data_IF_089700164708
#
_entry.id   IF_089700164708
#
_cell.length_a   1.000
_cell.length_b   1.000
_cell.length_c   1.000
_cell.angle_alpha   90.00
_cell.angle_beta   90.00
_cell.angle_gamma   90.00
#
_symmetry.space_group_name_H-M   'P 1'
#
loop_
_entity.id
_entity.type
_entity.pdbx_description
1 polymer ?
#
# COMPACT_ATOMS: atom_id res chain seq x y z
N UNK A 1 13.39 18.58 -9.28
CA UNK A 1 13.21 18.56 -8.06
C UNK A 1 12.16 17.34 -7.23
N UNK A 2 11.97 16.56 -6.73
CA UNK A 2 10.98 16.09 -6.46
C UNK A 2 10.50 15.96 -4.77
N UNK A 3 8.91 15.93 -4.05
CA UNK A 3 8.46 16.29 -3.16
C UNK A 3 7.87 15.20 -2.88
N UNK A 4 8.32 14.45 -1.82
CA UNK A 4 7.70 12.80 -1.37
C UNK A 4 6.80 13.26 -0.26
N UNK A 5 5.62 12.85 0.41
CA UNK A 5 5.09 13.42 1.01
C UNK A 5 3.76 12.21 1.46
N UNK A 6 3.49 12.05 2.20
CA UNK A 6 2.05 11.58 2.86
C UNK A 6 0.96 10.79 1.98
N UNK A 7 0.74 9.66 1.63
CA UNK A 7 -0.75 9.34 1.00
C UNK A 7 -1.73 9.51 1.60
N UNK A 8 -2.31 10.93 1.37
CA UNK A 8 -4.08 11.20 2.39
C UNK A 8 -5.02 10.32 1.68
N UNK A 9 -5.68 10.38 2.34
CA UNK A 9 -7.02 9.26 1.84
C UNK A 9 -8.26 10.45 1.34
N UNK A 10 -7.77 11.47 0.64
CA UNK A 10 -8.70 12.27 0.10
C UNK A 10 -9.05 12.27 -1.06
N UNK A 11 -10.74 12.32 -1.19
CA UNK A 11 -10.84 12.00 -2.59
C UNK A 11 -9.86 12.06 -4.31
N UNK A 12 -9.66 13.51 -4.27
CA UNK A 12 -8.85 14.39 -5.11
C UNK A 12 -7.61 13.32 -5.09
N UNK A 13 -6.85 13.08 -3.71
CA UNK A 13 -5.31 11.95 -3.59
C UNK A 13 -6.02 10.58 -4.45
N UNK A 14 -6.58 10.26 -4.20
CA UNK A 14 -7.62 8.57 -4.40
C UNK A 14 -7.69 8.46 -6.04
N UNK A 15 -8.37 10.23 -6.21
CA UNK A 15 -8.72 9.56 -7.96
C UNK A 15 -7.36 9.88 -8.61
N UNK A 16 -6.00 10.96 -8.26
CA UNK A 16 -5.11 10.90 -9.18
C UNK A 16 -4.54 9.36 -9.00
N UNK A 17 -4.33 8.82 -8.01
CA UNK A 17 -3.31 7.67 -7.71
C UNK A 17 -4.17 6.24 -8.75
N UNK A 18 -5.72 6.71 -8.30
CA UNK A 18 -6.13 5.81 -9.29
C UNK A 18 -5.87 5.87 -11.15
N UNK A 19 -6.09 7.38 -11.62
CA UNK A 19 -5.74 7.33 -12.98
C UNK A 19 -4.03 7.22 -12.93
N UNK A 20 -3.26 7.20 -12.25
CA UNK A 20 -1.49 6.94 -12.57
C UNK A 20 -1.40 5.47 -12.57
N UNK A 21 -2.26 5.04 -11.80
CA UNK A 21 -2.17 3.16 -11.72
C UNK A 21 -2.75 2.61 -12.73
N UNK A 22 -4.00 3.35 -13.11
CA UNK A 22 -4.99 2.38 -14.27
C UNK A 22 -4.13 3.10 -15.73
N UNK A 23 -3.55 3.80 -15.76
CA UNK A 23 -2.29 4.25 -16.77
C UNK A 23 -1.12 3.43 -16.90
N UNK A 24 -0.98 2.38 -16.30
CA UNK A 24 0.88 1.28 -16.44
C UNK A 24 -0.32 -0.09 -16.32
N UNK A 25 -1.78 -0.13 -15.63
CA UNK A 25 -2.31 -1.67 -15.30
C UNK A 25 -3.14 -2.09 -16.16
N UNK A 26 -4.07 -0.98 -16.31
CA UNK A 26 -4.91 -0.98 -17.11
C UNK A 26 -6.58 -1.42 -16.58
N UNK A 27 -6.53 -1.37 -15.30
CA UNK A 27 -7.63 -1.43 -14.12
C UNK A 27 -7.33 -0.38 -13.09
N UNK A 28 -8.34 0.01 -12.34
CA UNK A 28 -8.27 0.93 -11.16
C UNK A 28 -7.98 0.12 -9.67
N UNK A 29 -7.36 1.00 -8.70
CA UNK A 29 -6.79 0.25 -8.08
C UNK A 29 -8.15 1.00 -6.74
N UNK A 30 -8.84 1.51 -6.58
CA UNK A 30 -9.32 2.64 -6.33
C UNK A 30 -10.20 1.96 -4.86
N UNK A 31 -10.88 0.81 -5.18
CA UNK A 31 -11.58 -0.09 -4.35
C UNK A 31 -10.77 -0.38 -3.01
N UNK A 32 -9.39 -1.39 -3.56
CA UNK A 32 -8.27 -1.72 -2.76
C UNK A 32 -7.66 -0.78 -1.79
N UNK A 33 -7.33 0.31 -2.56
CA UNK A 33 -6.54 0.97 -1.64
C UNK A 33 -7.80 1.87 -0.77
N UNK A 34 -9.00 1.99 -0.31
CA UNK A 34 -10.26 2.33 0.33
C UNK A 34 -9.68 1.75 1.03
N UNK A 35 -9.83 0.06 0.83
CA UNK A 35 -9.96 -0.89 1.47
C UNK A 35 -9.11 -0.95 2.85
N UNK A 36 -8.00 -0.99 2.25
CA UNK A 36 -6.54 -1.16 2.42
C UNK A 36 -6.60 -0.02 3.47
N UNK A 37 -6.65 1.40 3.09
CA UNK A 37 -6.31 2.43 4.18
C UNK A 37 -7.15 2.16 5.51
N UNK A 38 -8.09 1.17 5.57
CA UNK A 38 -9.11 0.76 7.02
C UNK A 38 -7.92 0.05 7.74
N UNK A 39 -7.13 -0.57 7.45
CA UNK A 39 -6.27 -1.31 8.00
C UNK A 39 -4.94 -0.77 8.96
N UNK A 40 -4.57 -1.60 10.22
CA UNK A 40 -3.49 -0.84 11.14
C UNK A 40 -2.61 -0.95 11.15
N UNK A 41 -2.02 0.20 10.97
CA UNK A 41 -0.47 0.92 10.75
C UNK A 41 -0.60 1.41 9.07
N UNK A 42 -1.66 1.34 8.30
CA UNK A 42 -1.58 1.69 7.04
C UNK A 42 -0.85 3.19 6.94
N UNK A 43 0.17 3.24 6.17
CA UNK A 43 0.92 4.01 5.53
C UNK A 43 1.11 4.11 3.84
N UNK A 44 0.96 5.55 3.83
CA UNK A 44 1.76 5.32 2.01
C UNK A 44 2.39 6.54 2.06
N UNK A 45 3.30 6.75 0.86
CA UNK A 45 3.44 8.12 0.05
C UNK A 45 3.62 8.36 -1.08
N UNK A 46 3.81 9.10 -1.48
CA UNK A 46 2.76 9.67 -3.08
C UNK A 46 4.73 11.02 -3.39
N UNK A 47 4.87 10.61 -4.56
CA UNK A 47 6.06 11.06 -4.81
C UNK A 47 5.57 12.58 -5.95
N UNK A 48 5.83 13.40 -6.25
CA UNK A 48 5.10 14.60 -6.76
C UNK A 48 6.13 15.60 -7.12
N UNK A 49 6.17 16.04 -8.60
CA UNK A 49 7.24 16.55 -9.10
C UNK A 49 7.02 18.22 -8.89
N UNK A 50 8.20 18.79 -9.00
CA UNK A 50 7.94 20.26 -9.34
C UNK A 50 7.11 21.14 -9.86
N UNK A 51 6.51 20.35 -10.64
CA UNK A 51 5.08 20.81 -11.45
C UNK A 51 3.58 20.47 -10.90
N UNK A 52 4.12 19.88 -9.90
CA UNK A 52 3.07 19.44 -9.22
C UNK A 52 1.60 18.90 -9.94
N UNK A 53 2.75 17.13 -10.40
CA UNK A 53 2.39 16.38 -11.10
C UNK A 53 2.64 15.31 -10.34
N UNK A 54 1.65 13.96 -10.05
CA UNK A 54 1.84 13.00 -9.25
C UNK A 54 2.92 11.91 -9.74
N UNK A 55 3.87 11.51 -9.59
CA UNK A 55 4.77 10.85 -10.25
C UNK A 55 4.64 9.17 -9.83
N UNK A 56 3.94 8.99 -8.72
CA UNK A 56 4.40 7.86 -8.10
C UNK A 56 3.51 7.53 -6.75
N UNK A 57 3.18 6.38 -6.04
CA UNK A 57 3.15 6.32 -5.03
C UNK A 57 3.45 4.84 -4.17
N UNK A 58 3.25 4.91 -3.13
CA UNK A 58 3.27 3.62 -2.84
C UNK A 58 2.84 3.51 -1.18
N UNK A 59 2.51 2.34 -1.00
CA UNK A 59 1.96 2.03 0.53
C UNK A 59 1.98 0.84 1.11
N UNK A 60 1.22 0.53 2.47
CA UNK A 60 1.17 -0.60 3.29
C UNK A 60 0.51 -0.58 4.52
N UNK A 61 0.38 -1.84 5.20
CA UNK A 61 0.06 -1.87 6.71
C UNK A 61 0.81 -2.69 7.54
N UNK A 62 0.20 -2.69 8.42
CA UNK A 62 1.06 -3.77 9.40
C UNK A 62 0.48 -5.11 8.86
N UNK A 63 1.35 -6.18 8.59
CA UNK A 63 0.87 -7.39 8.46
C UNK A 63 0.19 -8.29 10.27
N UNK A 64 -0.82 -8.70 9.94
CA UNK A 64 -1.84 -8.97 11.11
C UNK A 64 -2.28 -10.72 10.85
N UNK A 65 -2.02 -11.59 11.60
CA UNK A 65 -3.42 -12.56 11.65
C UNK A 65 -4.87 -12.13 11.55
N UNK A 66 -6.02 -12.83 10.84
CA UNK A 66 -6.77 -12.53 9.65
C UNK A 66 -7.06 -11.77 8.82
N UNK A 67 -5.64 -11.07 8.60
CA UNK A 67 -5.94 -10.82 7.22
C UNK A 67 -5.46 -11.92 6.12
N UNK A 68 -6.07 -12.00 4.41
CA UNK A 68 -5.70 -12.94 4.27
C UNK A 68 -4.31 -13.56 3.51
N UNK A 69 -3.72 -12.31 3.06
CA UNK A 69 -2.17 -12.42 2.76
C UNK A 69 -1.02 -12.95 3.50
N UNK A 70 -1.76 -12.24 5.13
CA UNK A 70 -0.44 -12.35 5.85
C UNK A 70 -0.87 -14.52 6.15
N UNK A 71 -2.24 -14.68 6.40
CA UNK A 71 -2.65 -16.45 6.33
C UNK A 71 -1.87 -17.21 5.62
N UNK A 72 -1.79 -16.79 4.34
CA UNK A 72 -1.53 -17.20 3.21
C UNK A 72 -0.06 -17.83 3.32
N UNK A 73 0.88 -16.29 3.31
CA UNK A 73 2.28 -16.62 3.94
C UNK A 73 2.22 -17.61 4.96
N UNK A 74 1.83 -17.16 6.47
CA UNK A 74 1.76 -17.90 7.25
C UNK A 74 1.88 -19.56 7.30
N UNK A 75 1.26 -19.78 6.10
CA UNK A 75 0.80 -21.25 5.85
C UNK A 75 2.13 -22.05 5.39
N UNK A 76 3.22 -21.01 5.00
CA UNK A 76 4.26 -21.93 4.01
C UNK A 76 5.34 -21.69 4.58
N UNK A 77 5.03 -21.16 5.87
CA UNK A 77 6.30 -20.70 7.11
C UNK A 77 6.68 -21.74 8.16
N UNK A 78 7.60 -22.22 8.20
CA UNK A 78 7.55 -23.05 9.58
C UNK A 78 8.04 -22.09 10.39
N UNK A 79 7.81 -22.80 11.87
CA UNK A 79 7.56 -21.77 13.44
C UNK A 79 8.62 -20.41 13.73
N UNK A 80 9.86 -20.95 13.54
CA UNK A 80 11.23 -20.20 13.12
C UNK A 80 11.47 -19.21 12.22
N UNK A 81 10.43 -19.52 10.85
CA UNK A 81 10.69 -17.96 9.48
C UNK A 81 9.73 -17.19 10.21
N UNK A 82 8.10 -17.27 10.64
CA UNK A 82 7.27 -17.43 10.88
C UNK A 82 7.12 -16.21 11.75
N UNK A 83 8.40 -16.20 13.49
CA UNK A 83 8.76 -15.28 14.26
C UNK A 83 9.46 -15.00 13.78
N UNK A 84 10.55 -14.95 12.21
CA UNK A 84 11.71 -13.91 12.21
C UNK A 84 11.14 -13.19 11.00
N UNK A 85 9.75 -13.18 10.21
CA UNK A 85 10.06 -12.85 9.27
C UNK A 85 8.45 -12.43 8.57
N UNK A 86 7.49 -12.59 9.58
CA UNK A 86 5.86 -12.39 9.47
C UNK A 86 5.40 -11.84 10.72
N UNK A 87 5.48 -11.85 11.56
CA UNK A 87 5.31 -11.84 12.91
C UNK A 87 4.98 -10.55 13.46
N UNK A 88 6.11 -9.87 12.95
CA UNK A 88 5.58 -8.55 13.29
C UNK A 88 6.64 -7.66 12.08
N UNK A 89 5.69 -7.48 10.59
CA UNK A 89 6.14 -7.15 9.48
C UNK A 89 4.86 -6.25 8.75
N UNK A 90 5.85 -5.49 8.08
CA UNK A 90 5.61 -4.44 7.21
C UNK A 90 4.74 -4.76 5.68
N UNK A 91 3.54 -4.85 5.25
CA UNK A 91 3.40 -5.43 4.06
C UNK A 91 3.36 -4.16 3.04
N UNK A 92 4.05 -4.13 2.48
CA UNK A 92 3.90 -3.01 1.15
C UNK A 92 3.09 -3.92 -0.13
N UNK A 93 2.45 -2.58 -0.33
CA UNK A 93 1.61 -3.77 -1.37
C UNK A 93 1.80 -3.39 -2.98
N UNK A 94 1.76 -4.49 -3.97
CA UNK A 94 1.88 -3.46 -5.15
C UNK A 94 0.51 -2.97 -5.96
#
# INVERSE_FOLDING_TARGET
>A
MVQVNDLVMEERVIETVDLLYEQIWNHSIKERLIKHSGYKGFRGNIIISDHKELLGFSYGYSSLPDQFYHNLLASELSSLEYEKWLKDCFELVE
#
